data_IF_268204986233
#
_entry.id   IF_268204986233
#
_cell.length_a   1.000
_cell.length_b   1.000
_cell.length_c   1.000
_cell.angle_alpha   90.00
_cell.angle_beta   90.00
_cell.angle_gamma   90.00
#
_symmetry.space_group_name_H-M   'P 1'
#
loop_
_entity.id
_entity.type
_entity.pdbx_description
1 polymer ?
#
# COMPACT_ATOMS: atom_id res chain seq x y z
N UNK A 1 1.82 -38.10 -4.70
CA UNK A 1 2.11 -37.94 -2.96
C UNK A 1 1.03 -36.78 -2.58
N UNK A 2 0.36 -37.01 -1.96
CA UNK A 2 -0.84 -35.72 -0.98
C UNK A 2 -0.11 -34.86 -0.25
N UNK A 3 1.07 -35.36 0.90
CA UNK A 3 2.01 -34.64 1.79
C UNK A 3 2.91 -34.03 1.37
N UNK A 4 3.81 -34.43 0.34
CA UNK A 4 4.78 -33.60 -0.45
C UNK A 4 3.96 -32.41 -0.87
N UNK A 5 2.94 -32.20 -1.35
CA UNK A 5 2.32 -31.02 -1.98
C UNK A 5 1.89 -30.02 -0.26
N UNK A 6 0.77 -30.78 0.49
CA UNK A 6 0.59 -30.22 1.60
C UNK A 6 2.20 -28.98 2.61
N UNK A 7 3.14 -29.62 2.49
CA UNK A 7 4.11 -29.27 2.88
C UNK A 7 4.65 -28.23 2.30
N UNK A 8 4.88 -28.33 0.62
CA UNK A 8 5.23 -26.93 -0.07
C UNK A 8 4.20 -26.22 -0.16
N UNK A 9 3.01 -25.90 0.31
CA UNK A 9 1.83 -25.09 0.81
C UNK A 9 1.95 -24.59 1.92
N UNK A 10 2.61 -25.37 2.78
CA UNK A 10 2.74 -25.01 4.49
C UNK A 10 4.19 -23.75 4.64
N UNK A 11 5.27 -24.68 3.89
CA UNK A 11 5.99 -23.63 3.44
C UNK A 11 6.31 -22.23 2.77
N UNK A 12 5.43 -22.85 1.76
CA UNK A 12 4.81 -21.19 1.23
C UNK A 12 4.38 -19.58 2.03
N UNK A 13 3.14 -21.04 2.73
CA UNK A 13 2.67 -19.65 3.74
C UNK A 13 3.20 -18.77 4.21
N UNK A 14 4.38 -19.92 5.58
CA UNK A 14 5.33 -19.21 6.11
C UNK A 14 6.06 -17.90 5.61
N UNK A 15 6.57 -18.74 3.96
CA UNK A 15 7.47 -17.97 3.89
C UNK A 15 6.68 -16.57 3.21
N UNK A 16 5.13 -16.33 2.68
CA UNK A 16 4.55 -14.99 2.42
C UNK A 16 4.21 -14.25 3.43
N UNK A 17 4.69 -15.03 5.03
CA UNK A 17 4.40 -14.42 5.84
C UNK A 17 5.54 -13.51 6.37
N UNK A 18 7.06 -14.17 6.61
CA UNK A 18 8.44 -14.37 7.21
C UNK A 18 9.38 -13.38 5.91
N UNK A 19 8.89 -13.75 4.61
CA UNK A 19 10.18 -13.21 3.89
C UNK A 19 10.41 -12.06 4.38
N UNK A 20 9.42 -10.79 4.22
CA UNK A 20 9.71 -9.15 4.59
C UNK A 20 10.97 -9.14 5.93
N UNK A 21 10.48 -9.96 6.81
CA UNK A 21 11.40 -9.95 8.06
C UNK A 21 12.81 -10.40 7.70
N UNK A 22 12.82 -11.37 7.37
CA UNK A 22 14.22 -11.99 7.14
C UNK A 22 14.95 -11.09 6.37
N UNK A 23 14.25 -11.07 5.05
CA UNK A 23 15.04 -10.31 3.98
C UNK A 23 15.53 -8.41 4.21
N UNK A 24 14.78 -7.80 5.16
CA UNK A 24 14.86 -6.80 6.18
C UNK A 24 15.97 -7.00 7.08
N UNK A 25 16.17 -8.20 8.09
CA UNK A 25 17.14 -8.52 8.55
C UNK A 25 18.44 -8.20 7.81
N UNK A 26 18.33 -9.67 6.65
CA UNK A 26 19.37 -9.91 6.07
C UNK A 26 20.19 -8.33 5.41
N UNK A 27 19.27 -7.58 5.26
CA UNK A 27 19.37 -6.15 4.42
C UNK A 27 20.39 -5.12 5.15
N UNK A 28 19.86 -4.71 6.46
CA UNK A 28 20.75 -4.32 7.34
C UNK A 28 22.29 -5.21 7.55
N UNK A 29 22.50 -6.02 7.65
CA UNK A 29 23.76 -6.85 7.50
C UNK A 29 24.16 -6.69 6.36
N UNK A 30 24.09 -6.49 4.87
CA UNK A 30 24.87 -6.83 4.30
C UNK A 30 24.79 -5.09 3.09
N UNK A 31 23.59 -4.47 3.96
CA UNK A 31 23.46 -3.09 3.12
C UNK A 31 23.04 -3.31 1.38
N UNK A 32 22.84 -4.25 1.00
CA UNK A 32 22.42 -4.10 -0.30
C UNK A 32 21.30 -5.13 -0.13
N UNK A 33 19.88 -4.63 -1.07
CA UNK A 33 18.97 -5.07 -1.02
C UNK A 33 18.41 -6.75 -2.08
N UNK A 34 19.36 -6.77 -2.94
CA UNK A 34 19.24 -7.39 -4.11
C UNK A 34 20.14 -8.25 -3.36
N UNK A 35 21.90 -8.69 -2.93
CA UNK A 35 21.89 -9.61 -1.54
C UNK A 35 20.56 -9.73 -0.46
N UNK A 36 20.18 -9.02 -0.06
CA UNK A 36 19.80 -9.40 0.64
C UNK A 36 18.62 -10.57 0.54
N UNK A 37 18.10 -10.47 -0.48
CA UNK A 37 16.44 -11.35 -1.39
C UNK A 37 17.25 -12.77 -1.27
N UNK A 38 18.27 -12.63 -2.28
CA UNK A 38 18.97 -13.80 -2.90
C UNK A 38 19.84 -14.38 -0.68
N UNK A 39 20.15 -13.84 -0.17
CA UNK A 39 20.39 -14.21 1.30
C UNK A 39 19.14 -15.31 1.86
N UNK A 40 18.12 -14.16 1.55
CA UNK A 40 17.00 -14.94 2.35
C UNK A 40 16.43 -15.92 1.13
N UNK A 41 16.56 -15.92 -0.03
CA UNK A 41 16.00 -17.24 -1.09
C UNK A 41 17.20 -18.63 -0.45
N UNK A 42 18.11 -18.12 -0.39
CA UNK A 42 18.96 -19.19 -0.24
C UNK A 42 18.94 -20.28 1.38
N UNK A 43 18.28 -19.64 2.03
CA UNK A 43 17.81 -19.91 3.34
C UNK A 43 16.24 -20.59 3.20
N UNK A 44 15.49 -20.47 2.13
CA UNK A 44 14.33 -20.85 1.34
C UNK A 44 14.38 -22.24 1.01
N UNK A 45 15.39 -22.04 -0.03
CA UNK A 45 15.87 -23.11 -0.71
C UNK A 45 16.49 -24.57 0.12
N UNK A 46 17.31 -24.13 1.50
CA UNK A 46 17.92 -25.00 3.06
C UNK A 46 16.54 -25.54 3.53
N UNK A 47 15.41 -24.51 3.60
CA UNK A 47 14.44 -25.56 4.32
C UNK A 47 13.80 -26.00 3.04
N UNK A 48 13.54 -25.96 2.37
CA UNK A 48 12.54 -27.08 1.18
C UNK A 48 13.49 -28.22 0.83
N UNK A 49 15.18 -28.21 1.01
CA UNK A 49 16.23 -29.74 1.15
C UNK A 49 16.14 -29.91 2.42
N UNK A 50 15.76 -29.41 3.57
CA UNK A 50 15.80 -30.19 4.36
C UNK A 50 14.21 -30.60 5.25
N UNK A 51 13.89 -30.05 5.44
CA UNK A 51 12.20 -30.31 5.96
C UNK A 51 11.75 -31.20 5.41
N UNK A 52 11.91 -31.57 4.20
CA UNK A 52 11.19 -33.07 3.69
C UNK A 52 11.67 -34.56 4.26
N UNK A 53 12.90 -33.99 4.36
CA UNK A 53 13.48 -35.32 5.26
C UNK A 53 13.92 -34.71 6.79
N UNK A 54 13.66 -34.24 7.48
CA UNK A 54 13.97 -34.16 9.21
C UNK A 54 12.78 -33.92 9.54
N UNK A 55 11.68 -33.34 8.98
CA UNK A 55 10.47 -32.75 9.76
C UNK A 55 10.40 -31.37 9.53
N UNK A 56 9.26 -30.42 10.01
CA UNK A 56 8.39 -29.19 9.83
C UNK A 56 9.75 -28.76 11.38
N UNK A 57 10.61 -27.57 11.43
CA UNK A 57 10.80 -27.32 12.81
C UNK A 57 9.50 -26.55 13.90
N UNK A 58 9.74 -27.01 15.23
CA UNK A 58 8.68 -26.61 16.15
C UNK A 58 8.30 -24.33 15.62
N UNK A 59 9.27 -23.94 15.29
CA UNK A 59 9.86 -22.36 14.95
C UNK A 59 10.26 -22.72 13.26
N UNK A 60 9.38 -22.68 12.13
CA UNK A 60 9.88 -22.24 11.10
C UNK A 60 10.71 -21.20 10.94
N UNK A 61 9.59 -19.66 11.55
CA UNK A 61 10.40 -18.68 11.02
C UNK A 61 11.90 -18.25 11.80
N UNK A 62 12.18 -18.60 13.19
CA UNK A 62 13.59 -18.49 13.57
C UNK A 62 14.44 -19.21 12.99
N UNK A 63 14.18 -20.41 12.53
CA UNK A 63 15.09 -21.33 11.78
C UNK A 63 15.28 -21.01 10.06
N UNK A 64 14.46 -20.13 9.51
CA UNK A 64 14.86 -19.41 8.17
C UNK A 64 15.35 -18.05 8.73
N UNK A 65 15.09 -17.29 9.37
CA UNK A 65 15.94 -15.60 9.89
C UNK A 65 16.96 -16.15 10.62
N UNK A 66 17.74 -17.69 11.17
CA UNK A 66 18.92 -18.18 11.97
C UNK A 66 19.88 -18.18 10.41
N UNK A 67 19.11 -18.87 9.24
CA UNK A 67 19.59 -19.62 8.40
C UNK A 67 20.17 -18.66 7.75
N UNK A 68 19.52 -17.35 7.75
CA UNK A 68 19.41 -16.08 6.81
C UNK A 68 20.97 -15.14 7.19
N UNK A 69 20.89 -15.28 8.38
CA UNK A 69 22.00 -14.60 9.60
C UNK A 69 22.97 -15.21 8.98
N UNK A 70 22.60 -16.51 9.18
CA UNK A 70 24.30 -17.03 9.29
C UNK A 70 24.89 -17.25 7.43
N UNK A 71 24.37 -17.30 6.70
CA UNK A 71 24.65 -16.87 5.04
C UNK A 71 24.77 -15.61 4.87
N UNK A 72 24.39 -14.26 5.35
CA UNK A 72 24.54 -13.24 5.58
C UNK A 72 26.08 -13.14 6.10
N UNK A 73 26.27 -13.51 6.98
CA UNK A 73 27.71 -13.70 7.61
C UNK A 73 28.97 -14.37 7.13
N UNK A 74 28.41 -15.20 6.15
CA UNK A 74 29.55 -16.01 5.64
C UNK A 74 30.19 -15.03 4.76
N UNK A 75 28.62 -14.75 3.59
CA UNK A 75 28.94 -13.33 2.64
C UNK A 75 29.96 -12.36 3.03
N UNK A 76 29.50 -11.68 4.03
CA UNK A 76 30.49 -10.38 4.60
C UNK A 76 32.03 -11.02 4.91
N UNK A 77 32.64 -12.44 5.31
CA UNK A 77 33.47 -12.98 5.75
C UNK A 77 34.39 -13.58 4.02
N UNK A 78 33.39 -13.68 2.87
CA UNK A 78 33.94 -13.55 1.75
C UNK A 78 34.24 -12.65 1.18
N UNK A 79 33.52 -11.82 1.39
CA UNK A 79 33.86 -10.37 0.87
C UNK A 79 34.97 -9.45 1.18
N UNK A 80 35.39 -9.76 2.42
CA UNK A 80 36.36 -9.34 3.59
C UNK A 80 37.35 -9.98 3.24
N UNK A 81 37.70 -11.24 2.90
CA UNK A 81 38.69 -11.93 2.44
C UNK A 81 39.19 -11.60 1.04
N UNK A 82 37.90 -11.62 0.19
CA UNK A 82 38.70 -10.76 -1.20
C UNK A 82 38.86 -9.52 -1.28
N UNK A 83 38.50 -8.81 -0.32
CA UNK A 83 38.91 -7.51 -0.45
C UNK A 83 40.34 -6.94 0.19
N UNK A 84 40.58 -8.09 1.35
CA UNK A 84 42.22 -8.24 1.77
C UNK A 84 43.68 -8.72 0.87
N UNK A 85 42.61 -10.20 -0.30
CA UNK A 85 43.36 -10.65 -0.94
C UNK A 85 43.89 -9.50 -2.28
N UNK A 86 42.62 -8.76 -2.34
CA UNK A 86 42.83 -7.57 -3.21
C UNK A 86 43.95 -6.43 -3.16
N UNK A 87 44.15 -6.20 -1.49
CA UNK A 87 45.04 -5.44 -1.35
C UNK A 87 46.14 -5.90 -0.96
N UNK A 88 46.12 -7.17 -0.76
CA UNK A 88 47.43 -8.30 -0.38
C UNK A 88 47.91 -8.30 -2.20
N UNK A 89 47.17 -8.24 -3.07
CA UNK A 89 47.99 -8.18 -4.41
C UNK A 89 48.21 -7.14 -4.90
N UNK A 90 47.36 -5.95 -4.35
CA UNK A 90 47.68 -4.67 -4.69
C UNK A 90 49.32 -3.95 -3.87
N UNK A 91 49.23 -4.87 -2.86
CA UNK A 91 50.94 -4.62 -1.56
C UNK A 91 51.76 -5.42 -2.35
N UNK A 92 51.56 -6.63 -2.85
CA UNK A 92 52.46 -7.79 -3.25
C UNK A 92 52.94 -6.88 -4.71
N UNK A 93 52.03 -5.76 -5.56
CA UNK A 93 52.89 -4.80 -6.93
C UNK A 93 53.74 -3.96 -6.15
N UNK A 94 53.84 -4.20 -4.74
CA UNK A 94 55.40 -3.24 -3.92
C UNK A 94 56.06 -3.53 -2.79
N UNK A 95 55.38 -4.52 -2.58
CA UNK A 95 56.82 -5.33 -1.82
C UNK A 95 56.38 -7.04 -1.00
N UNK A 96 57.09 -7.57 -1.40
CA UNK A 96 57.28 -8.96 -0.80
C UNK A 96 57.38 -9.29 0.76
N UNK A 97 56.23 -9.86 1.18
CA UNK A 97 56.36 -10.61 2.26
C UNK A 97 55.64 -10.67 3.68
N UNK A 98 55.06 -10.79 4.44
CA UNK A 98 54.41 -11.06 5.56
C UNK A 98 53.39 -12.07 6.18
N UNK A 99 53.71 -13.12 6.69
CA UNK A 99 52.63 -13.63 7.19
C UNK A 99 52.07 -13.02 8.33
N UNK A 100 50.93 -12.83 8.14
CA UNK A 100 49.79 -12.76 9.19
C UNK A 100 48.27 -13.56 9.29
N UNK A 101 48.09 -14.25 10.10
CA UNK A 101 47.31 -15.13 10.39
C UNK A 101 46.64 -14.28 11.36
N UNK A 102 45.42 -13.55 11.30
CA UNK A 102 44.69 -13.27 12.93
C UNK A 102 42.92 -13.64 12.71
N UNK A 103 42.37 -14.05 13.58
CA UNK A 103 41.74 -14.48 14.43
C UNK A 103 40.26 -12.76 14.98
N UNK A 104 40.53 -12.15 13.89
CA UNK A 104 39.44 -11.13 14.05
C UNK A 104 37.98 -11.41 13.74
N UNK A 105 37.43 -12.30 13.11
CA UNK A 105 36.41 -12.89 12.62
C UNK A 105 35.20 -13.04 13.73
N UNK A 106 35.69 -13.25 15.20
CA UNK A 106 34.76 -13.96 16.37
C UNK A 106 34.76 -12.31 16.89
N UNK A 107 35.14 -11.12 16.97
CA UNK A 107 34.60 -9.72 17.88
C UNK A 107 33.88 -9.45 16.83
N UNK A 108 33.65 -9.21 15.40
CA UNK A 108 32.69 -8.08 14.58
C UNK A 108 31.25 -9.39 14.59
N UNK A 109 31.60 -10.46 14.86
CA UNK A 109 30.52 -11.47 14.72
C UNK A 109 29.95 -11.83 15.90
N UNK A 110 30.76 -11.20 17.57
CA UNK A 110 30.33 -10.91 18.58
C UNK A 110 29.19 -9.72 19.21
N UNK A 111 29.65 -8.39 17.86
CA UNK A 111 29.06 -7.35 17.85
C UNK A 111 28.06 -7.49 17.10
N UNK A 112 27.74 -8.18 16.23
CA UNK A 112 26.71 -8.45 15.98
C UNK A 112 25.45 -9.55 16.07
N UNK A 113 26.33 -10.10 17.39
CA UNK A 113 25.47 -10.89 17.58
C UNK A 113 24.69 -10.77 18.55
N UNK A 114 24.77 -9.16 18.78
CA UNK A 114 24.20 -8.67 20.40
C UNK A 114 23.19 -7.72 20.24
N UNK A 115 23.31 -7.29 18.97
CA UNK A 115 22.17 -6.66 18.23
C UNK A 115 21.06 -6.86 17.54
N UNK A 116 20.97 -8.45 18.01
CA UNK A 116 19.45 -9.18 17.39
C UNK A 116 18.37 -9.46 18.88
N UNK A 117 18.43 -8.67 19.40
CA UNK A 117 16.84 -9.04 20.02
C UNK A 117 15.91 -8.84 19.12
N UNK A 118 14.69 -9.53 19.62
CA UNK A 118 13.71 -9.61 18.91
C UNK A 118 12.68 -7.64 18.90
N UNK A 119 13.47 -6.68 19.51
CA UNK A 119 13.07 -5.04 19.42
C UNK A 119 13.75 -4.91 18.14
N UNK A 120 14.87 -4.89 17.56
CA UNK A 120 15.15 -5.10 16.70
C UNK A 120 14.97 -5.81 14.78
N UNK A 121 13.95 -6.62 15.21
CA UNK A 121 13.47 -6.72 14.15
C UNK A 121 12.48 -6.18 13.63
N UNK A 122 11.59 -6.19 14.41
CA UNK A 122 10.84 -4.62 14.00
C UNK A 122 11.46 -3.71 13.69
N UNK A 123 12.20 -2.70 14.04
CA UNK A 123 13.05 -1.54 13.87
C UNK A 123 13.65 -1.93 12.05
N UNK A 124 14.17 -3.12 11.95
CA UNK A 124 14.43 -3.83 10.47
C UNK A 124 13.65 -4.01 9.52
N UNK A 125 12.26 -4.07 9.76
CA UNK A 125 11.15 -4.56 8.97
C UNK A 125 10.98 -2.77 8.95
N UNK A 126 10.70 -2.01 10.14
CA UNK A 126 10.48 -0.90 9.26
C UNK A 126 11.22 0.35 8.85
N UNK A 127 12.84 0.07 8.83
CA UNK A 127 13.73 0.32 7.75
C UNK A 127 13.55 0.13 6.78
N UNK A 128 12.87 -1.49 6.23
CA UNK A 128 13.18 -2.03 5.29
C UNK A 128 12.13 -1.14 4.41
N UNK A 129 10.76 -0.80 4.91
CA UNK A 129 9.41 0.07 4.62
C UNK A 129 10.22 1.37 4.06
N UNK A 130 11.05 1.89 4.86
CA UNK A 130 10.98 3.60 4.78
C UNK A 130 11.98 3.91 3.62
N UNK A 131 13.23 2.82 3.45
CA UNK A 131 13.44 2.59 2.12
C UNK A 131 13.13 1.92 0.67
N UNK A 132 11.95 1.27 0.75
CA UNK A 132 11.36 0.81 -0.30
C UNK A 132 10.33 2.16 -0.69
N UNK A 133 10.02 3.26 -0.05
CA UNK A 133 9.49 3.85 0.03
C UNK A 133 10.13 5.36 -0.57
N UNK A 134 11.59 5.69 -0.43
CA UNK A 134 12.08 6.60 -0.58
C UNK A 134 11.98 7.38 -1.95
N UNK A 135 12.13 8.64 -1.66
CA UNK A 135 11.31 9.86 -2.64
C UNK A 135 12.76 9.67 -3.86
N UNK A 136 13.85 9.02 -3.55
CA UNK A 136 14.91 8.70 -4.67
C UNK A 136 13.91 7.86 -5.95
N UNK A 137 13.27 7.00 -5.60
CA UNK A 137 12.26 6.17 -6.31
C UNK A 137 11.25 6.72 -6.94
N UNK A 138 11.55 6.58 -8.05
CA UNK A 138 9.78 7.09 -8.57
C UNK A 138 8.36 6.30 -7.98
N UNK A 139 7.31 7.05 -8.24
CA UNK A 139 6.25 6.70 -7.46
C UNK A 139 6.06 4.73 -7.75
N UNK A 140 5.54 5.10 -9.15
CA UNK A 140 5.93 3.24 -9.72
C UNK A 140 6.65 2.73 -9.33
N UNK A 141 8.07 2.91 -8.84
CA UNK A 141 9.01 1.82 -8.36
C UNK A 141 9.03 1.51 -7.08
N UNK A 142 8.57 2.73 -6.64
CA UNK A 142 8.28 2.52 -4.91
C UNK A 142 7.19 1.47 -4.53
N UNK A 143 5.46 1.63 -5.57
CA UNK A 143 5.05 0.71 -5.30
C UNK A 143 5.46 -1.05 -6.04
N UNK A 144 6.14 -0.80 -6.36
CA UNK A 144 6.66 -2.25 -7.25
C UNK A 144 7.56 -3.03 -6.26
N UNK A 145 8.49 -2.28 -5.81
CA UNK A 145 9.45 -2.84 -4.81
C UNK A 145 8.58 -2.82 -3.29
N UNK A 146 7.88 -2.19 -2.91
CA UNK A 146 7.34 -2.35 -1.49
C UNK A 146 6.10 -3.66 -1.47
N UNK A 147 5.76 -3.85 -2.97
CA UNK A 147 4.82 -4.89 -3.14
C UNK A 147 5.64 -6.28 -3.38
N UNK A 148 6.90 -6.12 -3.88
CA UNK A 148 7.74 -7.50 -4.16
C UNK A 148 8.47 -7.44 -2.97
N UNK A 149 9.33 -6.72 -2.03
CA UNK A 149 9.91 -7.06 -1.02
C UNK A 149 8.94 -6.96 0.46
N UNK A 150 8.11 -6.63 0.90
CA UNK A 150 7.03 -6.49 2.25
C UNK A 150 5.72 -6.97 1.78
N UNK A 151 5.27 -7.20 0.60
CA UNK A 151 4.35 -7.43 0.12
C UNK A 151 4.31 -9.35 -0.19
N UNK A 152 5.62 -9.48 -0.46
CA UNK A 152 5.76 -10.87 -1.09
C UNK A 152 5.02 -11.40 -2.28
N UNK A 153 4.59 -10.17 -2.83
CA UNK A 153 4.32 -10.63 -4.33
C UNK A 153 5.25 -10.96 -5.30
N UNK A 154 4.67 -11.67 -6.10
CA UNK A 154 5.51 -12.07 -7.18
C UNK A 154 5.68 -11.57 -8.54
N UNK A 155 6.72 -10.98 -9.05
CA UNK A 155 6.98 -10.37 -10.46
C UNK A 155 5.27 -10.33 -11.05
N UNK A 156 4.98 -11.73 -11.52
CA UNK A 156 4.08 -12.07 -12.48
C UNK A 156 2.82 -11.24 -11.60
N UNK A 157 2.41 -11.52 -10.40
CA UNK A 157 1.23 -11.22 -9.60
C UNK A 157 1.22 -9.27 -9.32
N UNK A 158 2.83 -8.90 -9.39
CA UNK A 158 2.78 -6.92 -9.82
C UNK A 158 2.21 -6.73 -10.84
N UNK A 159 2.72 -7.29 -11.72
CA UNK A 159 2.17 -7.29 -13.21
C UNK A 159 1.21 -7.24 -13.43
N UNK A 160 0.46 -7.85 -13.04
CA UNK A 160 -1.23 -8.57 -13.27
C UNK A 160 -1.65 -7.14 -12.13
N UNK A 161 -1.08 -6.88 -11.04
CA UNK A 161 -1.69 -5.83 -10.20
C UNK A 161 -1.66 -4.71 -10.80
N UNK A 162 -0.70 -4.40 -11.42
CA UNK A 162 -0.28 -3.01 -11.91
C UNK A 162 -0.70 -3.00 -13.53
N UNK A 163 -1.02 -3.62 -14.24
CA UNK A 163 -1.80 -4.18 -15.31
C UNK A 163 -0.11 -3.26 -16.40
N UNK A 164 0.46 -3.82 -16.10
CA UNK A 164 2.14 -4.01 -17.07
C UNK A 164 2.48 -5.44 -17.28
N UNK A 165 2.83 -5.57 -18.80
CA UNK A 165 3.95 -6.98 -19.01
C UNK A 165 5.11 -6.79 -17.72
N UNK A 166 4.99 -8.19 -17.85
CA UNK A 166 5.57 -8.73 -16.72
C UNK A 166 7.27 -8.59 -16.85
N UNK A 167 8.13 -8.44 -17.65
CA UNK A 167 9.65 -8.18 -18.00
C UNK A 167 10.16 -6.22 -17.73
N UNK A 168 8.44 -5.79 -18.03
CA UNK A 168 8.62 -4.37 -17.71
C UNK A 168 8.57 -4.15 -15.86
N UNK A 169 7.95 -4.86 -15.17
CA UNK A 169 8.01 -4.70 -13.99
C UNK A 169 9.02 -5.41 -13.03
N UNK A 170 9.68 -6.67 -13.95
CA UNK A 170 11.04 -7.15 -13.44
C UNK A 170 12.25 -6.23 -13.79
N UNK A 171 12.31 -5.39 -14.64
CA UNK A 171 13.27 -4.28 -15.28
C UNK A 171 13.21 -2.94 -13.94
N UNK A 172 11.65 -2.72 -13.68
CA UNK A 172 11.40 -1.82 -12.83
C UNK A 172 11.96 -1.98 -11.29
N UNK A 173 12.19 -3.22 -11.15
CA UNK A 173 12.38 -3.91 -9.60
C UNK A 173 14.05 -3.60 -9.74
N UNK A 174 14.45 -3.98 -10.84
CA UNK A 174 15.85 -4.23 -10.36
C UNK A 174 16.66 -2.84 -10.60
N UNK A 175 16.07 -1.90 -11.54
CA UNK A 175 16.45 -0.37 -11.40
C UNK A 175 16.38 -0.05 -10.46
N UNK A 176 15.13 -0.56 -8.89
CA UNK A 176 14.82 0.39 -8.44
C UNK A 176 16.03 -0.31 -7.22
N UNK A 177 16.06 -1.19 -7.07
CA UNK A 177 17.00 -1.97 -6.62
C UNK A 177 19.06 -1.82 -6.40
N UNK A 178 18.69 -1.26 -7.51
CA UNK A 178 20.31 -0.54 -7.98
C UNK A 178 20.15 1.16 -7.87
N UNK A 179 19.23 1.99 -8.09
CA UNK A 179 19.16 3.01 -7.13
C UNK A 179 19.22 3.50 -6.45
N UNK A 180 19.05 2.21 -5.13
CA UNK A 180 18.96 2.54 -4.05
C UNK A 180 20.44 1.84 -3.40
N UNK A 181 20.92 0.98 -3.77
CA UNK A 181 22.80 0.46 -3.70
C UNK A 181 23.68 2.05 -4.19
N UNK A 182 23.23 2.67 -5.42
CA UNK A 182 23.96 3.52 -5.93
C UNK A 182 24.36 4.96 -4.91
N UNK A 183 22.62 4.98 -4.57
CA UNK A 183 22.34 6.12 -3.71
C UNK A 183 23.17 6.34 -2.37
N UNK A 184 23.62 5.22 -1.75
CA UNK A 184 24.63 5.59 -0.86
C UNK A 184 24.08 5.34 0.73
N UNK A 185 22.84 5.50 0.27
CA UNK A 185 21.38 5.59 1.89
C UNK A 185 21.87 4.75 2.76
N UNK A 186 22.33 5.15 4.08
CA UNK A 186 22.35 4.34 5.09
C UNK A 186 21.10 3.66 5.50
N UNK A 187 21.50 2.09 5.89
CA UNK A 187 20.23 1.56 6.54
C UNK A 187 20.03 1.31 7.57
N UNK A 188 19.32 3.14 8.08
CA UNK A 188 19.49 3.65 9.25
C UNK A 188 18.01 3.60 9.71
N UNK A 189 17.22 4.02 10.69
CA UNK A 189 15.38 4.61 10.64
C UNK A 189 15.97 6.16 10.62
N UNK A 190 15.23 7.06 10.23
CA UNK A 190 14.98 8.58 9.82
C UNK A 190 14.59 8.70 11.50
N UNK A 191 15.43 9.69 11.54
CA UNK A 191 14.94 10.46 12.92
C UNK A 191 14.30 11.79 12.56
N UNK A 192 13.70 12.06 13.96
CA UNK A 192 12.66 13.93 14.05
C UNK A 192 12.15 13.95 12.36
N UNK A 193 12.56 14.76 12.12
CA UNK A 193 12.02 15.43 10.85
C UNK A 193 11.99 14.79 9.37
N UNK A 194 12.90 14.37 9.38
CA UNK A 194 13.21 13.59 8.17
C UNK A 194 11.97 12.00 8.23
N UNK A 195 12.19 11.96 9.51
CA UNK A 195 11.20 10.45 9.79
C UNK A 195 9.61 11.00 9.44
N UNK A 196 9.51 12.08 10.02
CA UNK A 196 8.21 12.58 9.09
C UNK A 196 7.89 12.68 7.99
N UNK A 197 8.40 13.23 7.52
CA UNK A 197 8.34 13.80 6.17
C UNK A 197 8.65 11.91 4.97
N UNK A 198 9.16 10.86 5.79
CA UNK A 198 9.77 9.80 4.58
C UNK A 198 8.03 8.88 5.21
N UNK A 199 7.51 9.53 6.12
CA UNK A 199 5.98 8.56 6.61
C UNK A 199 5.57 9.22 6.17
N UNK A 200 5.09 10.27 5.67
CA UNK A 200 4.09 10.54 4.45
C UNK A 200 4.49 9.88 3.08
N UNK A 201 5.77 9.43 2.54
CA UNK A 201 5.66 9.00 1.65
C UNK A 201 5.47 7.35 1.36
N UNK A 202 5.72 6.74 3.06
CA UNK A 202 5.37 5.33 3.04
C UNK A 202 3.66 5.51 3.26
N UNK A 203 3.02 6.44 3.78
CA UNK A 203 1.41 6.59 3.78
C UNK A 203 1.07 6.59 2.37
N UNK A 204 1.45 6.91 1.88
CA UNK A 204 0.96 7.83 0.42
C UNK A 204 0.98 6.19 -0.76
N UNK A 205 2.09 5.42 -0.79
CA UNK A 205 2.37 4.17 -1.23
C UNK A 205 1.52 3.38 -0.69
N UNK A 206 0.84 3.09 0.49
CA UNK A 206 -0.20 2.55 1.22
C UNK A 206 -1.15 2.35 0.23
N UNK A 207 -1.58 3.46 1.00
CA UNK A 207 -3.18 4.12 0.19
C UNK A 207 -3.28 4.10 -1.19
N UNK A 208 -2.15 4.49 -2.17
CA UNK A 208 -2.48 3.83 -3.30
C UNK A 208 -2.34 2.67 -4.17
N UNK A 209 -1.92 2.00 -3.01
CA UNK A 209 -1.77 0.57 -3.16
C UNK A 209 -2.95 -0.02 -3.09
N UNK A 210 -4.07 0.46 -1.88
CA UNK A 210 -5.42 0.09 -1.51
C UNK A 210 -6.33 0.90 -2.63
N UNK A 211 -5.72 1.83 -2.87
CA UNK A 211 -7.06 2.67 -4.04
C UNK A 211 -6.66 1.93 -5.34
N UNK A 212 -5.78 1.17 -6.25
CA UNK A 212 -5.74 0.54 -7.09
C UNK A 212 -6.17 -0.75 -6.98
N UNK A 213 -6.02 -1.14 -5.83
CA UNK A 213 -6.70 -2.40 -5.34
C UNK A 213 -8.38 -2.67 -5.25
N UNK A 214 -8.87 -1.21 -4.71
CA UNK A 214 -10.35 -0.80 -4.06
C UNK A 214 -11.06 -0.53 -5.52
N UNK A 215 -10.86 0.04 -6.24
CA UNK A 215 -10.97 0.57 -7.65
C UNK A 215 -9.91 0.66 -8.77
N UNK A 216 -9.73 -0.74 -9.40
CA UNK A 216 -8.95 -0.93 -10.38
C UNK A 216 -9.23 0.09 -11.39
N UNK A 217 -7.76 1.12 -12.16
CA UNK A 217 -8.03 2.24 -12.52
C UNK A 217 -7.50 1.84 -14.24
N UNK A 218 -7.63 0.68 -14.41
CA UNK A 218 -7.74 0.07 -15.63
C UNK A 218 -7.97 -1.72 -15.31
N UNK A 219 -8.49 -1.96 -16.95
CA UNK A 219 -8.01 -3.68 -17.05
C UNK A 219 -9.90 -3.87 -17.07
N UNK A 220 -10.08 -5.65 -16.62
CA UNK A 220 -10.96 -6.23 -16.54
C UNK A 220 -11.86 -6.24 -15.62
N UNK A 221 -10.71 -6.56 -14.10
CA UNK A 221 -11.27 -6.37 -13.07
C UNK A 221 -11.63 -5.35 -12.57
N UNK A 222 -13.02 -4.78 -11.94
CA UNK A 222 -13.08 -3.70 -11.17
C UNK A 222 -12.45 -3.63 -9.98
N UNK A 223 -12.65 -4.52 -9.26
CA UNK A 223 -11.37 -4.50 -7.69
C UNK A 223 -10.30 -5.75 -7.72
N UNK A 224 -9.66 -5.54 -6.94
CA UNK A 224 -8.41 -6.73 -6.98
C UNK A 224 -8.05 -6.63 -5.49
N UNK A 225 -8.98 -7.78 -5.04
CA UNK A 225 -9.20 -7.50 -3.19
C UNK A 225 -7.63 -7.93 -2.62
N UNK A 226 -6.95 -8.77 -3.34
CA UNK A 226 -6.04 -9.28 -3.01
C UNK A 226 -4.41 -7.75 -2.38
N UNK A 227 -4.70 -7.09 -3.23
CA UNK A 227 -4.02 -5.73 -3.62
C UNK A 227 -4.36 -4.83 -1.90
N UNK A 228 -6.02 -4.62 -1.67
CA UNK A 228 -6.38 -4.48 -0.50
C UNK A 228 -5.87 -5.02 0.42
N UNK A 229 -6.37 -6.27 0.86
CA UNK A 229 -5.88 -7.25 2.13
C UNK A 229 -4.05 -6.91 2.12
N UNK A 230 -3.52 -6.74 1.10
CA UNK A 230 -1.98 -6.39 1.34
C UNK A 230 -1.56 -5.09 1.95
N UNK A 231 -2.37 -3.84 1.35
CA UNK A 231 -2.47 -2.51 1.92
C UNK A 231 -2.69 -2.38 3.30
N UNK A 232 -4.14 -3.36 3.54
CA UNK A 232 -4.60 -3.31 4.91
C UNK A 232 -3.55 -4.38 6.00
N UNK A 233 -2.52 -5.25 5.89
CA UNK A 233 -1.77 -5.99 6.16
C UNK A 233 -0.75 -4.77 6.29
N UNK A 234 -0.13 -4.18 5.38
CA UNK A 234 0.57 -3.44 5.65
C UNK A 234 0.57 -2.25 6.41
N UNK A 235 -0.54 -1.62 6.29
CA UNK A 235 -0.99 -0.39 7.52
C UNK A 235 -1.07 -0.93 8.56
N UNK A 236 -1.52 -2.01 9.02
CA UNK A 236 -1.55 -2.72 10.40
C UNK A 236 -0.29 -2.85 10.94
N UNK A 237 0.95 -3.60 9.68
CA UNK A 237 2.28 -3.78 10.81
C UNK A 237 2.88 -2.33 10.69
N UNK A 238 2.52 -1.00 9.81
CA UNK A 238 2.80 0.30 9.86
C UNK A 238 2.50 1.01 11.30
N UNK A 239 1.32 0.34 12.10
CA UNK A 239 0.28 1.22 12.87
C UNK A 239 0.83 0.67 14.30
N UNK A 240 1.18 -1.05 14.14
CA UNK A 240 2.25 -1.60 15.34
C UNK A 240 3.62 -1.04 15.47
N UNK A 241 4.47 -0.73 14.35
CA UNK A 241 5.92 -0.35 14.08
C UNK A 241 5.68 1.46 15.16
N UNK A 242 4.30 1.91 14.71
CA UNK A 242 4.58 3.59 14.91
C UNK A 242 3.40 3.71 15.58
N UNK A 243 2.74 3.10 16.75
CA UNK A 243 1.96 3.51 17.56
C UNK A 243 1.94 4.67 17.99
N UNK A 244 2.58 5.70 17.81
CA UNK A 244 2.13 7.17 18.54
C UNK A 244 1.82 8.36 17.57
N UNK A 245 1.96 7.51 16.18
CA UNK A 245 2.33 8.36 15.02
C UNK A 245 0.27 8.79 14.47
N UNK A 246 0.03 9.55 14.87
CA UNK A 246 -1.80 10.19 14.67
C UNK A 246 -2.30 9.52 13.15
N UNK A 247 -0.86 10.02 12.17
CA UNK A 247 -1.37 10.10 10.71
C UNK A 247 -1.87 8.34 10.58
N UNK A 248 -0.58 7.40 10.76
CA UNK A 248 -0.37 6.06 10.66
C UNK A 248 -1.69 5.36 10.94
N UNK A 249 -2.45 5.74 12.65
CA UNK A 249 -3.81 5.45 12.52
C UNK A 249 -5.18 6.32 11.69
N UNK A 250 -4.76 6.96 11.54
CA UNK A 250 -5.46 7.35 10.13
C UNK A 250 -6.13 7.09 9.16
N UNK A 251 -4.72 6.43 8.61
CA UNK A 251 -4.80 5.29 7.42
C UNK A 251 -5.10 4.15 7.66
N UNK A 252 -5.13 3.95 9.00
CA UNK A 252 -5.41 2.24 8.92
C UNK A 252 -7.01 2.90 9.10
N UNK A 253 -7.74 3.36 10.29
CA UNK A 253 -8.99 3.52 9.91
C UNK A 253 -9.95 3.92 8.48
N UNK A 254 -9.10 4.38 7.44
CA UNK A 254 -9.22 4.24 6.58
C UNK A 254 -9.81 3.45 5.39
N UNK A 255 -8.24 3.14 5.92
CA UNK A 255 -8.74 1.28 4.93
C UNK A 255 -9.27 0.37 5.64
N UNK A 256 -9.34 0.25 6.62
CA UNK A 256 -10.49 -0.87 7.63
C UNK A 256 -11.90 -0.32 6.84
N UNK A 257 -12.25 0.89 7.35
CA UNK A 257 -13.87 1.56 7.01
C UNK A 257 -13.96 1.27 5.51
N UNK A 258 -12.83 1.23 4.33
CA UNK A 258 -13.17 1.21 3.09
C UNK A 258 -13.19 -0.45 2.61
N UNK A 259 -12.11 -1.04 3.28
CA UNK A 259 -12.03 -2.78 3.05
C UNK A 259 -13.32 -2.99 3.75
N UNK A 260 -13.91 -2.67 4.54
CA UNK A 260 -15.44 -3.31 4.98
C UNK A 260 -16.70 -3.75 3.76
N UNK A 261 -16.91 -2.94 3.07
CA UNK A 261 -17.27 -2.67 2.08
C UNK A 261 -17.00 -3.74 1.00
N UNK A 262 -16.02 -4.49 1.02
CA UNK A 262 -15.34 -5.21 -0.31
C UNK A 262 -16.40 -6.41 -0.45
N UNK A 263 -17.11 -7.13 0.27
CA UNK A 263 -18.08 -8.00 0.16
C UNK A 263 -19.36 -7.58 -0.67
N UNK A 264 -19.83 -6.08 -0.54
CA UNK A 264 -20.89 -6.03 -1.25
C UNK A 264 -20.91 -4.97 -2.25
N UNK A 265 -19.47 -4.87 -3.02
CA UNK A 265 -19.18 -4.38 -4.03
C UNK A 265 -19.82 -4.80 -5.56
N UNK A 266 -20.04 -6.09 -5.37
CA UNK A 266 -20.36 -6.70 -6.87
C UNK A 266 -21.42 -7.61 -6.05
N UNK A 267 -22.48 -8.19 -7.21
CA UNK A 267 -23.04 -8.57 -6.60
C UNK A 267 -23.13 -10.31 -7.09
N UNK A 268 -23.84 -11.10 -7.14
CA UNK A 268 -23.65 -12.32 -7.79
C UNK A 268 -22.91 -12.61 -9.11
N UNK A 269 -23.32 -11.61 -10.00
CA UNK A 269 -23.12 -11.76 -11.59
C UNK A 269 -21.53 -11.41 -11.43
N UNK A 270 -20.97 -10.57 -10.45
CA UNK A 270 -19.66 -9.98 -10.18
C UNK A 270 -19.91 -8.64 -10.88
N UNK A 271 -21.25 -7.90 -11.00
CA UNK A 271 -21.27 -6.63 -11.29
C UNK A 271 -21.49 -5.62 -10.51
N UNK A 272 -21.17 -4.46 -10.87
CA UNK A 272 -21.09 -2.94 -9.97
C UNK A 272 -22.54 -3.20 -9.62
N UNK A 273 -22.19 -2.67 -8.02
CA UNK A 273 -23.13 -2.29 -7.11
C UNK A 273 -22.74 -0.79 -5.98
N UNK A 274 -23.77 0.25 -6.63
CA UNK A 274 -23.31 1.28 -6.32
C UNK A 274 -22.91 1.59 -4.18
N UNK A 275 -22.53 2.70 -4.43
CA UNK A 275 -21.96 2.54 -2.85
C UNK A 275 -23.64 2.91 -2.10
N UNK A 276 -24.70 3.47 -2.31
CA UNK A 276 -26.22 3.76 -2.18
C UNK A 276 -27.09 2.57 -2.37
N UNK A 277 -26.62 1.81 -3.27
CA UNK A 277 -27.49 0.01 -3.13
C UNK A 277 -26.87 -0.86 -2.80
N UNK A 278 -25.72 -0.30 -2.22
CA UNK A 278 -24.93 -1.73 -1.29
C UNK A 278 -25.46 -2.39 -0.17
N UNK A 279 -26.02 -3.33 0.24
CA UNK A 279 -26.50 -4.15 1.40
C UNK A 279 -25.20 -4.09 2.79
N UNK A 280 -26.21 -2.71 3.25
CA UNK A 280 -24.62 -2.71 4.71
C UNK A 280 -24.39 -3.75 5.36
N UNK A 281 -25.62 -4.40 5.34
CA UNK A 281 -25.80 -6.13 5.94
C UNK A 281 -24.56 -6.83 5.78
N UNK A 282 -24.03 -6.67 4.59
CA UNK A 282 -22.93 -7.18 3.83
C UNK A 282 -21.46 -7.23 4.57
N UNK A 283 -21.88 -5.32 5.11
CA UNK A 283 -20.48 -4.92 5.50
C UNK A 283 -19.61 -5.77 6.74
N UNK A 284 -18.74 -6.02 6.75
CA UNK A 284 -17.68 -6.30 7.07
C UNK A 284 -17.61 -5.51 9.36
N UNK A 285 -18.53 -5.84 9.92
CA UNK A 285 -18.55 -5.63 11.09
C UNK A 285 -17.60 -5.50 11.90
N UNK A 286 -16.43 -6.34 12.06
CA UNK A 286 -15.12 -6.69 12.67
C UNK A 286 -13.88 -5.35 12.13
N UNK A 287 -14.01 -5.33 10.08
CA UNK A 287 -13.41 -4.73 9.83
C UNK A 287 -14.03 -2.88 10.13
N UNK A 288 -15.08 -2.59 10.44
CA UNK A 288 -16.22 -1.50 10.63
C UNK A 288 -15.35 -0.69 12.21
N UNK A 289 -15.92 -2.00 13.22
CA UNK A 289 -15.09 -1.92 14.81
C UNK A 289 -13.41 -1.22 14.75
N UNK A 290 -12.50 -2.11 13.91
CA UNK A 290 -11.42 -1.68 13.73
C UNK A 290 -10.93 -0.13 13.60
N UNK A 291 -11.46 0.15 12.49
CA UNK A 291 -11.77 1.07 11.99
C UNK A 291 -12.36 2.12 12.85
N UNK A 292 -13.02 2.09 13.74
CA UNK A 292 -13.34 3.09 14.40
C UNK A 292 -12.06 3.20 15.09
N UNK A 293 -12.00 2.23 15.86
CA UNK A 293 -10.93 2.01 16.80
C UNK A 293 -9.39 2.87 16.76
N UNK A 294 -9.06 2.73 15.10
CA UNK A 294 -8.19 3.22 14.73
C UNK A 294 -8.09 4.96 14.61
N UNK A 295 -9.33 5.24 14.04
CA UNK A 295 -9.79 6.71 14.58
C UNK A 295 -9.84 7.21 15.57
N UNK A 296 -10.44 6.76 16.50
CA UNK A 296 -10.53 7.41 17.66
C UNK A 296 -8.98 7.40 18.32
N UNK A 297 -8.00 6.41 18.32
CA UNK A 297 -6.58 6.35 18.69
C UNK A 297 -5.94 7.85 17.88
N UNK A 298 -5.80 7.87 16.47
CA UNK A 298 -5.66 9.05 15.99
C UNK A 298 -5.97 10.52 16.52
N UNK A 299 -7.63 10.24 16.58
CA UNK A 299 -7.77 11.75 16.99
C UNK A 299 -7.34 11.75 18.83
N UNK A 300 -6.82 10.79 19.54
CA UNK A 300 -6.79 10.70 20.52
C UNK A 300 -5.07 11.40 20.84
N UNK A 301 -4.14 10.91 20.05
CA UNK A 301 -2.84 11.45 19.72
C UNK A 301 -2.48 13.09 19.16
N UNK A 302 -4.27 12.95 18.35
CA UNK A 302 -4.02 14.44 17.52
C UNK A 302 -3.88 15.61 18.73
N UNK A 303 -4.88 15.32 19.31
CA UNK A 303 -5.28 16.11 20.97
C UNK A 303 -4.14 16.65 20.96
N UNK A 304 -2.75 16.28 21.27
CA UNK A 304 -1.68 16.54 21.43
C UNK A 304 -0.53 17.14 20.90
N UNK A 305 -0.98 17.16 19.34
CA UNK A 305 -0.39 17.97 18.25
C UNK A 305 -0.74 19.20 18.06
N UNK A 306 -0.04 19.81 18.05
CA UNK A 306 -0.30 21.47 17.25
C UNK A 306 -0.20 21.65 15.78
N UNK A 307 -0.42 20.54 15.11
CA UNK A 307 -0.73 20.54 13.49
C UNK A 307 -2.36 20.02 13.38
N UNK A 308 -2.93 19.61 13.96
CA UNK A 308 -4.23 19.32 14.13
C UNK A 308 -4.36 18.18 12.76
N UNK A 309 -5.23 17.65 12.51
CA UNK A 309 -5.71 16.43 11.63
C UNK A 309 -5.13 16.04 10.41
N UNK A 310 -4.21 15.33 10.52
CA UNK A 310 -3.54 14.80 8.65
C UNK A 310 -4.78 14.47 7.56
N UNK A 311 -4.36 14.33 6.55
CA UNK A 311 -5.12 13.98 5.56
C UNK A 311 -5.97 12.68 5.73
N UNK A 312 -5.63 11.41 5.89
CA UNK A 312 -5.84 10.34 6.18
C UNK A 312 -7.08 10.50 7.55
N UNK A 313 -6.61 11.33 8.37
CA UNK A 313 -8.07 10.97 9.37
C UNK A 313 -9.11 12.07 9.21
N UNK A 314 -8.89 12.83 8.39
CA UNK A 314 -9.85 13.76 7.88
C UNK A 314 -10.55 12.83 7.17
N UNK A 315 -10.08 11.67 5.71
CA UNK A 315 -10.58 11.06 4.63
C UNK A 315 -11.25 9.87 5.78
N UNK A 316 -10.87 9.40 6.65
CA UNK A 316 -11.47 8.33 7.56
C UNK A 316 -12.56 8.44 8.45
N UNK A 317 -12.75 9.95 8.81
CA UNK A 317 -13.68 10.55 9.55
C UNK A 317 -14.70 10.53 8.68
N UNK A 318 -14.71 11.44 7.33
CA UNK A 318 -15.79 11.33 6.42
C UNK A 318 -16.37 9.77 6.00
N UNK A 319 -15.29 8.62 6.13
CA UNK A 319 -15.42 7.12 5.36
C UNK A 319 -16.50 6.66 6.64
N UNK A 320 -16.37 6.74 8.57
CA UNK A 320 -16.93 6.66 9.45
C UNK A 320 -18.88 7.31 8.93
N UNK A 321 -19.12 8.38 8.57
CA UNK A 321 -19.77 8.61 8.31
C UNK A 321 -21.17 7.78 7.51
N UNK A 322 -20.37 6.75 6.57
CA UNK A 322 -21.12 5.91 5.85
C UNK A 322 -21.10 4.81 6.53
N UNK A 323 -20.54 4.52 7.41
CA UNK A 323 -20.14 3.10 8.10
C UNK A 323 -20.65 2.88 9.37
N UNK A 324 -21.26 4.15 9.93
CA UNK A 324 -21.99 4.41 11.20
C UNK A 324 -23.29 4.33 10.47
N UNK A 325 -24.26 4.41 9.64
CA UNK A 325 -25.35 4.92 8.97
C UNK A 325 -25.34 3.18 8.59
N UNK A 326 -27.13 2.95 9.10
CA UNK A 326 -27.98 1.50 9.14
C UNK A 326 -28.28 1.50 7.61
N UNK A 327 -28.88 2.59 7.23
CA UNK A 327 -28.93 2.60 5.65
C UNK A 327 -28.25 3.53 4.92
N UNK A 328 -28.77 3.48 3.85
CA UNK A 328 -28.30 4.45 2.59
C UNK A 328 -29.15 5.96 3.00
N UNK A 329 -29.53 6.28 3.43
CA UNK A 329 -30.79 7.35 3.74
C UNK A 329 -30.38 8.21 4.99
N UNK A 330 -29.67 7.46 6.08
CA UNK A 330 -29.19 7.21 7.19
C UNK A 330 -28.35 7.94 7.33
N UNK A 331 -27.60 8.42 6.23
CA UNK A 331 -25.64 8.67 5.70
C UNK A 331 -26.20 10.53 6.03
N UNK A 332 -25.34 10.77 7.36
CA UNK A 332 -25.12 12.11 7.52
C UNK A 332 -24.54 12.45 6.45
N UNK A 333 -25.09 13.23 5.26
CA UNK A 333 -24.38 14.24 4.57
C UNK A 333 -24.03 15.31 4.84
N UNK A 334 -24.09 16.03 5.89
CA UNK A 334 -24.06 17.53 5.92
C UNK A 334 -22.45 16.94 7.10
N UNK A 335 -22.19 16.21 7.91
CA UNK A 335 -21.10 15.78 8.34
C UNK A 335 -20.02 15.63 7.48
N UNK A 336 -20.38 14.96 6.33
CA UNK A 336 -19.75 14.23 5.06
C UNK A 336 -19.18 15.55 4.50
N UNK A 337 -20.01 16.68 3.83
CA UNK A 337 -19.74 17.49 3.63
C UNK A 337 -18.62 18.62 4.31
N UNK A 338 -18.66 18.93 6.12
CA UNK A 338 -18.65 19.56 6.64
C UNK A 338 -16.98 19.17 6.80
N UNK A 339 -16.63 17.73 6.67
CA UNK A 339 -15.73 16.83 6.41
C UNK A 339 -14.68 17.11 5.57
N UNK A 340 -15.56 17.21 4.09
CA UNK A 340 -14.83 17.99 2.87
C UNK A 340 -14.27 19.32 2.63
N UNK A 341 -14.88 20.30 3.77
CA UNK A 341 -14.60 21.60 4.24
C UNK A 341 -13.63 21.71 4.86
N UNK A 342 -13.04 20.82 5.99
CA UNK A 342 -12.16 20.98 6.52
C UNK A 342 -10.86 19.90 5.70
N UNK A 343 -11.02 18.85 5.42
CA UNK A 343 -10.08 18.57 4.52
C UNK A 343 -9.73 19.50 3.45
N UNK A 344 -10.31 20.54 2.57
CA UNK A 344 -10.28 21.30 1.13
C UNK A 344 -9.44 22.31 1.93
N UNK A 345 -9.87 22.84 3.01
CA UNK A 345 -9.06 24.07 4.11
C UNK A 345 -7.42 23.75 4.26
N UNK A 346 -7.19 22.30 4.76
CA UNK A 346 -5.83 22.47 4.98
C UNK A 346 -4.94 21.24 3.91
N UNK A 347 -5.74 21.03 2.78
CA UNK A 347 -4.79 19.93 1.53
C UNK A 347 -5.93 20.31 0.35
N UNK A 348 -5.88 21.52 -0.19
CA UNK A 348 -6.83 21.87 -1.42
C UNK A 348 -6.03 20.30 -2.44
N UNK A 349 -7.19 20.48 -3.07
CA UNK A 349 -6.99 19.70 -4.26
C UNK A 349 -8.63 19.26 -5.23
N UNK A 350 -8.15 19.50 -6.72
CA UNK A 350 -9.40 19.53 -7.59
C UNK A 350 -10.52 17.93 -7.18
N UNK A 351 -9.34 17.05 -7.04
CA UNK A 351 -10.45 15.87 -6.40
C UNK A 351 -11.04 15.98 -5.44
N UNK A 352 -11.03 16.95 -4.48
CA UNK A 352 -11.16 16.96 -2.82
C UNK A 352 -12.52 17.63 -3.13
N UNK A 353 -12.15 19.38 -4.03
CA UNK A 353 -13.58 19.89 -4.24
C UNK A 353 -14.91 19.32 -5.57
N UNK A 354 -14.34 17.76 -6.19
CA UNK A 354 -15.21 17.50 -6.86
C UNK A 354 -15.90 16.19 -6.18
N UNK A 355 -15.02 15.65 -4.66
CA UNK A 355 -15.89 14.73 -3.90
C UNK A 355 -16.55 15.65 -2.97
N UNK A 356 -16.38 16.50 -2.47
CA UNK A 356 -17.00 17.42 -1.63
C UNK A 356 -18.80 17.87 -2.67
N UNK A 357 -18.84 18.16 -3.76
CA UNK A 357 -19.74 18.69 -4.96
C UNK A 357 -20.82 17.24 -5.07
N UNK A 358 -20.38 16.09 -4.88
CA UNK A 358 -20.87 14.88 -4.97
C UNK A 358 -21.82 14.93 -3.73
N UNK A 359 -21.15 15.02 -2.92
CA UNK A 359 -21.38 15.25 -1.45
C UNK A 359 -22.46 15.74 -1.23
N UNK A 360 -22.58 17.58 -1.36
CA UNK A 360 -23.33 18.59 -1.49
C UNK A 360 -24.28 17.97 -2.18
N UNK A 361 -24.50 17.39 -3.32
CA UNK A 361 -25.48 16.62 -3.80
C UNK A 361 -26.75 15.95 -3.55
N UNK A 362 -26.30 15.03 -2.52
CA UNK A 362 -26.89 14.09 -1.65
C UNK A 362 -27.34 15.23 -0.31
N UNK A 363 -26.95 16.23 -0.06
CA UNK A 363 -27.29 16.75 1.06
C UNK A 363 -28.53 17.38 0.77
N UNK A 364 -29.70 17.60 2.01
CA UNK A 364 -31.11 18.35 1.86
C UNK A 364 -30.36 19.22 1.24
N UNK A 365 -31.94 19.94 0.67
CA UNK A 365 -32.18 21.16 0.26
C UNK A 365 -32.31 22.07 1.54
N UNK A 366 -32.72 21.65 2.64
CA UNK A 366 -32.86 22.34 3.45
C UNK A 366 -31.78 23.10 4.46
N UNK A 367 -30.58 21.80 4.22
CA UNK A 367 -29.10 22.28 4.63
C UNK A 367 -28.33 22.93 3.53
N UNK A 368 -28.40 23.71 2.74
CA UNK A 368 -28.38 24.43 1.33
C UNK A 368 -27.60 23.66 0.67
N UNK A 369 -27.96 21.72 0.31
CA UNK A 369 -27.06 20.87 -0.76
C UNK A 369 -28.23 20.96 -1.83
N UNK A 370 -27.93 19.55 -2.85
CA UNK A 370 -29.00 19.35 -3.53
C UNK A 370 -28.40 19.23 -4.86
N UNK A 371 -28.82 18.29 -5.78
CA UNK A 371 -28.48 18.56 -7.39
C UNK A 371 -28.26 19.67 -7.81
N UNK A 372 -29.30 20.45 -7.98
CA UNK A 372 -28.42 22.01 -8.09
C UNK A 372 -27.40 23.27 -7.81
N UNK A 373 -27.62 22.92 -6.84
CA UNK A 373 -26.15 23.48 -5.92
C UNK A 373 -24.56 22.81 -6.24
N UNK A 374 -24.86 21.24 -6.20
CA UNK A 374 -24.24 20.37 -6.80
C UNK A 374 -22.93 20.57 -7.93
N UNK A 375 -24.38 20.94 -9.03
CA UNK A 375 -24.27 21.12 -10.29
C UNK A 375 -23.45 22.68 -10.67
N UNK A 376 -23.51 23.57 -9.89
CA UNK A 376 -22.86 24.80 -9.75
C UNK A 376 -21.52 24.58 -9.32
N UNK A 377 -21.22 23.65 -8.46
CA UNK A 377 -20.29 23.16 -8.36
C UNK A 377 -19.17 22.67 -8.84
N UNK A 378 -19.69 21.79 -10.06
CA UNK A 378 -19.23 21.10 -10.95
C UNK A 378 -18.65 22.27 -12.38
N UNK A 379 -19.17 22.98 -12.14
CA UNK A 379 -19.28 23.94 -13.76
C UNK A 379 -17.80 24.35 -13.89
N UNK A 380 -17.13 24.92 -12.87
CA UNK A 380 -16.01 25.35 -12.32
C UNK A 380 -14.86 24.48 -12.77
N UNK A 381 -14.94 23.44 -12.50
CA UNK A 381 -13.97 22.17 -12.59
C UNK A 381 -13.48 21.82 -13.87
N UNK A 382 -14.26 22.20 -14.76
CA UNK A 382 -14.31 21.69 -16.39
C UNK A 382 -12.90 22.22 -16.69
N UNK A 383 -12.76 23.26 -16.17
CA UNK A 383 -11.87 24.37 -16.77
C UNK A 383 -10.11 23.97 -15.93
N UNK A 384 -10.38 22.83 -15.15
CA UNK A 384 -8.90 22.42 -14.60
C UNK A 384 -8.64 21.42 -15.24
N UNK A 385 -6.99 21.79 -15.67
CA UNK A 385 -6.60 20.74 -16.59
C UNK A 385 -6.28 19.61 -16.03
N UNK A 386 -6.47 19.63 -14.99
CA UNK A 386 -6.28 18.39 -13.52
C UNK A 386 -7.42 17.40 -13.77
N UNK A 387 -8.53 17.64 -14.08
CA UNK A 387 -9.58 17.00 -14.44
C UNK A 387 -10.39 16.94 -15.65
N UNK A 388 -9.53 17.61 -16.67
CA UNK A 388 -9.98 17.22 -18.40
C UNK A 388 -11.10 16.39 -18.29
N UNK A 389 -9.93 15.24 -18.25
CA UNK A 389 -9.52 13.64 -18.97
C UNK A 389 -10.29 13.20 -17.68
N UNK A 390 -10.48 13.05 -16.09
CA UNK A 390 -10.67 12.65 -15.32
C UNK A 390 -12.42 12.22 -15.28
N UNK A 391 -12.22 10.79 -15.87
CA UNK A 391 -13.97 10.19 -15.63
C UNK A 391 -14.90 10.75 -14.81
N UNK A 392 -14.18 10.75 -13.75
CA UNK A 392 -15.44 10.41 -12.40
C UNK A 392 -15.92 12.06 -12.54
N UNK A 393 -15.43 13.03 -13.19
CA UNK A 393 -15.33 14.73 -13.28
C UNK A 393 -17.15 14.18 -14.36
N UNK A 394 -17.08 13.70 -15.18
CA UNK A 394 -17.93 13.56 -15.86
C UNK A 394 -19.11 12.52 -15.18
N UNK A 395 -18.98 11.56 -14.85
CA UNK A 395 -19.76 10.49 -14.24
C UNK A 395 -20.33 11.56 -12.85
N UNK A 396 -20.14 12.29 -12.08
CA UNK A 396 -20.46 13.21 -11.10
C UNK A 396 -21.44 14.38 -11.66
N UNK A 397 -21.23 14.73 -13.05
CA UNK A 397 -21.90 15.36 -13.27
C UNK A 397 -23.11 15.02 -13.77
N UNK A 398 -23.09 13.10 -14.75
CA UNK A 398 -24.13 12.83 -15.29
C UNK A 398 -25.45 12.16 -14.05
N UNK A 399 -24.56 12.20 -13.32
CA UNK A 399 -25.83 11.70 -11.55
C UNK A 399 -26.31 12.88 -10.95
N UNK A 400 -25.70 14.21 -11.23
CA UNK A 400 -26.57 15.19 -11.00
C UNK A 400 -27.30 15.41 -11.61
N UNK A 401 -27.35 15.59 -13.01
CA UNK A 401 -28.00 16.00 -14.33
C UNK A 401 -29.13 15.27 -14.38
N UNK A 402 -29.06 13.67 -14.18
CA UNK A 402 -30.25 12.62 -14.23
C UNK A 402 -31.29 13.38 -12.84
N UNK A 403 -30.75 13.34 -11.51
CA UNK A 403 -31.13 13.45 -10.52
C UNK A 403 -32.50 15.45 -10.81
N UNK A 404 -31.78 15.67 -11.38
CA UNK A 404 -33.00 16.81 -11.90
C UNK A 404 -33.17 16.81 -13.20
N UNK A 405 -33.52 15.23 -13.62
CA UNK A 405 -34.82 15.67 -14.94
C UNK A 405 -33.66 15.64 -16.08
N UNK A 406 -32.79 16.17 -16.48
CA UNK A 406 -31.84 16.45 -17.24
C UNK A 406 -30.78 15.64 -18.41
N UNK A 407 -31.84 14.64 -18.90
CA UNK A 407 -32.02 13.03 -19.34
C UNK A 407 -30.89 13.34 -20.33
N UNK A 408 -31.09 14.09 -21.26
CA UNK A 408 -30.33 14.11 -22.43
C UNK A 408 -28.97 14.51 -21.94
N UNK A 409 -28.50 15.79 -21.10
CA UNK A 409 -27.11 15.97 -21.17
C UNK A 409 -26.34 15.28 -20.09
N UNK A 410 -27.35 14.39 -19.17
CA UNK A 410 -26.90 13.54 -17.92
C UNK A 410 -26.00 12.27 -19.26
N UNK A 411 -26.76 11.91 -20.07
CA UNK A 411 -26.46 10.53 -20.49
C UNK A 411 -25.21 11.08 -21.56
N UNK A 412 -25.07 12.12 -22.34
CA UNK A 412 -23.78 12.56 -23.16
C UNK A 412 -22.51 12.48 -21.67
N UNK A 413 -22.73 13.57 -20.45
CA UNK A 413 -21.90 13.25 -19.60
C UNK A 413 -21.85 11.97 -19.08
N UNK A 414 -22.45 10.69 -19.18
CA UNK A 414 -22.06 9.54 -18.77
C UNK A 414 -21.52 8.75 -20.25
N UNK A 415 -21.83 9.17 -21.36
CA UNK A 415 -20.97 8.43 -22.54
C UNK A 415 -19.45 9.22 -22.38
N UNK A 416 -19.59 10.45 -21.90
CA UNK A 416 -17.87 10.77 -22.37
C UNK A 416 -17.10 10.27 -20.86
N UNK A 417 -18.07 9.83 -19.67
CA UNK A 417 -17.50 9.14 -18.56
C UNK A 417 -17.05 8.09 -19.24
N UNK A 418 -17.65 7.32 -19.69
CA UNK A 418 -17.58 6.09 -20.25
C UNK A 418 -15.96 5.66 -20.94
N UNK A 419 -15.96 6.69 -22.36
CA UNK A 419 -15.26 7.26 -23.46
C UNK A 419 -13.79 6.87 -22.57
N UNK A 420 -13.92 7.72 -21.38
CA UNK A 420 -12.64 8.15 -20.56
C UNK A 420 -12.33 7.27 -19.29
N UNK A 421 -12.66 6.57 -19.39
CA UNK A 421 -12.58 5.26 -18.42
C UNK A 421 -11.93 3.84 -19.14
N UNK A 422 -10.13 3.61 -18.29
CA UNK A 422 -9.98 2.99 -18.50
C UNK A 422 -10.17 1.64 -17.92
N UNK A 423 -11.30 0.95 -17.33
CA UNK A 423 -11.48 -0.04 -16.73
C UNK A 423 -13.08 -0.65 -17.54
N UNK A 424 -13.37 -1.86 -17.65
CA UNK A 424 -13.98 -2.18 -19.17
C UNK A 424 -15.25 -2.29 -17.75
N UNK A 425 -15.44 -2.46 -16.54
CA UNK A 425 -16.85 -2.53 -15.68
C UNK A 425 -17.10 -0.83 -15.66
N UNK A 426 -16.78 -0.55 -15.26
CA UNK A 426 -16.63 1.28 -15.15
C UNK A 426 -17.01 1.67 -16.63
N UNK A 427 -16.39 1.47 -18.05
CA UNK A 427 -16.88 1.24 -19.16
C UNK A 427 -18.66 1.27 -19.76
N UNK A 428 -18.71 -0.24 -18.96
CA UNK A 428 -20.18 -1.08 -19.11
C UNK A 428 -21.39 -0.45 -18.14
N UNK A 429 -20.89 0.17 -17.33
CA UNK A 429 -21.70 0.73 -16.11
C UNK A 429 -22.60 1.99 -16.14
N UNK A 430 -21.18 2.85 -16.81
CA UNK A 430 -21.85 3.76 -17.42
C UNK A 430 -22.52 3.79 -18.62
N UNK A 431 -21.91 3.37 -19.77
CA UNK A 431 -22.60 2.98 -20.93
C UNK A 431 -24.60 2.73 -20.67
N UNK A 432 -24.52 1.68 -19.88
CA UNK A 432 -25.37 0.76 -19.46
C UNK A 432 -26.66 2.56 -18.70
N UNK A 433 -25.88 3.34 -17.67
CA UNK A 433 -26.43 4.47 -17.42
C UNK A 433 -27.05 5.48 -18.56
N UNK A 434 -26.24 5.80 -19.25
CA UNK A 434 -26.46 5.89 -20.90
C UNK A 434 -27.48 6.16 -21.62
N UNK A 435 -27.65 4.41 -21.49
CA UNK A 435 -28.83 3.78 -22.75
C UNK A 435 -30.02 3.98 -21.82
N UNK A 436 -30.37 3.65 -20.13
CA UNK A 436 -31.33 3.66 -20.02
C UNK A 436 -31.77 5.22 -19.34
N UNK A 437 -31.19 6.08 -20.57
CA UNK A 437 -31.65 7.56 -20.48
C UNK A 437 -31.96 8.09 -21.75
N UNK A 438 -31.86 7.08 -22.50
CA UNK A 438 -32.31 7.44 -24.27
C UNK A 438 -34.28 7.53 -23.96
N UNK A 439 -34.87 8.60 -24.49
CA UNK A 439 -36.33 8.69 -25.28
C UNK A 439 -36.10 7.56 -26.13
N UNK A 440 -37.73 6.49 -25.65
CA UNK A 440 -38.08 5.83 -26.60
C UNK A 440 -38.42 6.91 -27.92
#
# INVERSE_FOLDING_TARGET
MPEDSALHDTVAAIWRQESARIVAHAARLVRDLDRAEELAQDALLAALETWPRDGLPHNPAAWLMTTAKHRALDHLRRVAMQARQEEALAQDLQSLQADVEPDFAPELIRSLDQAADAAHIDDDLLRLLFIACHPVLPPASRLALTLRLLGGLSTAEIARACLQPEPTVAQRIVRAKRTLADSGLPFELPQGEARSEALGSVLAVIYLMFNEGHAASQGEDWMRPTLCEEALRLARVLAGLSPQEAEVHGLLALLEIQASRLAARLDEQGQPVLLMDQDRRRWDALLIRRGLGALARAEALAQHEATGPGPYQLQAAIAVCHARAATAEATDWAAIVAGYDALMARYPSPVVRLNRAVAVSRQSPEQGGGPAVALALLQPLRELPALRDYPWLASAEGDVLERLGRREEARVAFERAAALSGNAQDQALLRARAQALKSD
#
